data_IF_841408441879
#
_entry.id   IF_841408441879
#
_cell.length_a   1.000
_cell.length_b   1.000
_cell.length_c   1.000
_cell.angle_alpha   90.00
_cell.angle_beta   90.00
_cell.angle_gamma   90.00
#
_symmetry.space_group_name_H-M   'P 1'
#
loop_
_entity.id
_entity.type
_entity.pdbx_description
1 polymer ?
#
# COMPACT_ATOMS: atom_id res chain seq x y z
N UNK A 1 71.33 12.09 -50.73
CA UNK A 1 70.29 13.93 -50.95
C UNK A 1 69.63 14.18 -52.08
N UNK A 2 69.42 12.84 -52.79
CA UNK A 2 68.36 12.90 -53.76
C UNK A 2 66.86 12.60 -53.51
N UNK A 3 66.89 11.70 -52.59
CA UNK A 3 65.76 11.11 -51.85
C UNK A 3 64.65 12.24 -51.46
N UNK A 4 64.86 13.10 -50.65
CA UNK A 4 64.29 14.49 -50.12
C UNK A 4 63.43 15.13 -51.69
N UNK A 5 64.34 15.45 -52.47
CA UNK A 5 64.29 15.96 -53.51
C UNK A 5 62.80 15.13 -54.79
N UNK A 6 63.18 13.75 -54.51
CA UNK A 6 62.02 13.03 -55.14
C UNK A 6 60.87 12.75 -54.62
N UNK A 7 60.91 12.82 -53.13
CA UNK A 7 59.41 13.06 -51.83
C UNK A 7 58.97 14.02 -52.60
N UNK A 8 59.72 15.08 -52.54
CA UNK A 8 59.27 16.31 -52.86
C UNK A 8 58.06 16.40 -53.82
N UNK A 9 58.92 16.46 -55.05
CA UNK A 9 57.67 15.94 -56.48
C UNK A 9 57.06 15.25 -56.10
N UNK A 10 57.00 13.99 -55.39
CA UNK A 10 55.93 13.50 -55.79
C UNK A 10 54.39 13.79 -54.79
N UNK A 11 55.07 14.04 -53.88
CA UNK A 11 53.74 15.06 -53.20
C UNK A 11 53.33 16.21 -53.77
N UNK A 12 54.31 17.05 -54.44
CA UNK A 12 53.78 18.30 -54.98
C UNK A 12 52.67 17.68 -56.06
N UNK A 13 52.91 16.62 -56.87
CA UNK A 13 52.11 16.02 -58.15
C UNK A 13 50.79 15.53 -57.46
N UNK A 14 51.02 14.81 -56.08
CA UNK A 14 49.58 14.28 -55.70
C UNK A 14 48.67 16.03 -55.25
N UNK A 15 49.42 16.82 -54.37
CA UNK A 15 49.11 18.24 -53.59
C UNK A 15 48.39 18.28 -55.04
N UNK A 16 48.66 18.84 -56.13
CA UNK A 16 48.33 19.53 -57.59
C UNK A 16 47.38 18.90 -57.80
N UNK A 17 47.25 17.70 -58.14
CA UNK A 17 46.05 16.76 -58.28
C UNK A 17 45.08 16.82 -57.93
N UNK A 18 45.20 17.03 -56.30
CA UNK A 18 43.78 17.20 -55.31
C UNK A 18 43.59 18.67 -55.43
N UNK A 19 44.55 19.35 -56.16
CA UNK A 19 44.34 20.79 -56.04
C UNK A 19 43.14 21.41 -57.53
N UNK A 20 43.67 20.80 -58.14
CA UNK A 20 42.75 20.69 -59.65
C UNK A 20 41.93 19.82 -59.65
N UNK A 21 41.03 18.86 -58.69
CA UNK A 21 39.90 18.78 -58.52
C UNK A 21 39.18 19.01 -57.36
N UNK A 22 38.91 20.30 -57.37
CA UNK A 22 38.05 20.78 -55.97
C UNK A 22 36.93 20.11 -55.45
N UNK A 23 35.65 19.68 -56.43
CA UNK A 23 35.02 19.18 -55.70
C UNK A 23 34.88 17.80 -54.79
N UNK A 24 35.98 17.20 -55.67
CA UNK A 24 36.49 15.88 -55.38
C UNK A 24 36.82 15.82 -53.05
N UNK A 25 37.87 17.15 -53.52
CA UNK A 25 38.40 17.73 -52.04
C UNK A 25 37.00 17.51 -51.24
N UNK A 26 36.05 18.45 -51.66
CA UNK A 26 35.10 18.69 -51.12
C UNK A 26 34.41 18.51 -50.35
N UNK A 27 33.94 16.90 -50.97
CA UNK A 27 33.31 15.87 -50.84
C UNK A 27 33.95 14.98 -49.66
N UNK A 28 35.32 14.83 -50.12
CA UNK A 28 36.11 14.18 -49.26
C UNK A 28 36.32 14.36 -47.78
N UNK A 29 36.41 15.89 -47.63
CA UNK A 29 35.99 16.29 -46.24
C UNK A 29 35.00 16.88 -45.97
N UNK A 30 34.05 17.30 -46.31
CA UNK A 30 32.71 17.61 -46.37
C UNK A 30 32.07 15.93 -45.57
N UNK A 31 31.85 14.79 -46.14
CA UNK A 31 31.92 13.50 -45.49
C UNK A 31 31.84 12.53 -44.15
N UNK A 32 32.95 13.56 -43.57
CA UNK A 32 33.49 12.68 -42.60
C UNK A 32 32.76 14.01 -41.59
N UNK A 33 32.75 14.62 -42.34
CA UNK A 33 31.71 16.01 -41.10
C UNK A 33 30.76 15.77 -40.90
N UNK A 34 29.93 15.32 -41.79
CA UNK A 34 28.25 14.95 -42.17
C UNK A 34 27.77 14.09 -41.51
N UNK A 35 28.88 12.98 -41.34
CA UNK A 35 28.93 11.74 -40.34
C UNK A 35 29.02 12.35 -38.84
N UNK A 36 30.04 12.94 -38.84
CA UNK A 36 30.25 13.12 -37.17
C UNK A 36 28.80 14.33 -36.64
N UNK A 37 28.05 15.00 -37.31
CA UNK A 37 27.11 15.95 -37.29
C UNK A 37 26.22 14.61 -37.42
N UNK A 38 25.62 14.07 -37.71
CA UNK A 38 24.29 12.42 -37.43
C UNK A 38 24.72 12.82 -36.22
N UNK A 39 26.09 12.01 -35.97
CA UNK A 39 26.42 11.18 -34.62
C UNK A 39 25.95 12.01 -32.88
N UNK A 40 26.66 13.40 -33.97
CA UNK A 40 26.45 14.19 -32.87
C UNK A 40 24.71 14.49 -32.32
N UNK A 41 24.19 14.83 -33.33
CA UNK A 41 22.97 15.15 -33.44
C UNK A 41 22.06 13.87 -32.47
N UNK A 42 22.00 12.85 -32.68
CA UNK A 42 21.54 11.32 -32.11
C UNK A 42 22.04 11.57 -30.70
N UNK A 43 23.03 11.68 -30.72
CA UNK A 43 24.03 11.75 -28.92
C UNK A 43 23.08 12.75 -28.29
N UNK A 44 22.40 13.91 -28.86
CA UNK A 44 22.00 15.13 -28.11
C UNK A 44 20.73 14.76 -28.24
N UNK A 45 19.86 13.95 -28.78
CA UNK A 45 18.41 13.28 -28.42
C UNK A 45 18.43 12.58 -27.98
N UNK A 46 19.26 11.55 -27.61
CA UNK A 46 19.80 10.32 -26.67
C UNK A 46 20.33 10.99 -25.26
N UNK A 47 20.25 11.79 -24.76
CA UNK A 47 21.23 11.80 -23.42
C UNK A 47 21.28 10.64 -22.60
N UNK A 48 22.49 10.07 -21.74
CA UNK A 48 22.37 9.29 -20.53
C UNK A 48 21.88 9.31 -19.78
N UNK A 49 21.12 7.71 -19.30
CA UNK A 49 20.00 7.73 -18.68
C UNK A 49 20.72 8.02 -17.48
N UNK A 50 20.85 8.42 -15.98
CA UNK A 50 21.60 8.18 -14.71
C UNK A 50 20.39 7.45 -14.13
N UNK A 51 21.26 6.44 -13.64
CA UNK A 51 20.16 5.43 -12.89
C UNK A 51 21.31 4.98 -11.47
N UNK A 52 19.99 5.74 -10.63
CA UNK A 52 20.74 5.56 -9.01
C UNK A 52 20.74 3.78 -8.84
N UNK A 53 21.85 4.06 -7.65
CA UNK A 53 22.15 2.04 -7.31
C UNK A 53 21.23 1.24 -6.97
N UNK A 54 20.61 0.74 -7.40
CA UNK A 54 19.65 0.69 -7.33
C UNK A 54 19.08 -0.87 -6.38
N UNK A 55 18.80 -1.11 -5.06
CA UNK A 55 18.29 -2.06 -4.18
C UNK A 55 17.15 -2.39 -4.65
N UNK A 56 16.59 -3.21 -4.57
CA UNK A 56 15.74 -4.42 -4.51
C UNK A 56 15.35 -5.08 -3.38
N UNK A 57 14.22 -4.93 -2.84
CA UNK A 57 13.63 -5.47 -1.65
C UNK A 57 13.53 -7.64 -2.23
N UNK A 58 14.01 -8.21 -1.41
CA UNK A 58 14.72 -9.44 -1.14
C UNK A 58 13.11 -10.46 -1.18
N UNK A 59 12.71 -11.01 -2.58
CA UNK A 59 11.46 -11.34 -2.55
C UNK A 59 12.10 -12.82 -2.38
N UNK A 60 10.60 -13.49 -1.06
CA UNK A 60 10.89 -14.84 -0.22
C UNK A 60 10.21 -15.64 -1.31
N UNK A 61 10.73 -17.11 -1.60
CA UNK A 61 11.17 -17.80 -2.41
C UNK A 61 9.16 -18.55 -2.34
N UNK A 62 8.22 -19.00 -3.08
CA UNK A 62 6.96 -18.98 -2.63
C UNK A 62 6.27 -20.64 -1.74
N UNK A 63 7.61 -20.78 -1.04
CA UNK A 63 7.90 -22.55 -0.62
C UNK A 63 6.92 -22.18 1.14
N UNK A 64 6.91 -21.22 1.48
CA UNK A 64 6.32 -21.10 2.75
C UNK A 64 4.80 -20.60 2.81
N UNK A 65 3.55 -20.91 2.82
CA UNK A 65 2.00 -20.36 2.90
C UNK A 65 1.63 -19.43 3.89
N UNK A 66 2.44 -18.74 4.14
CA UNK A 66 1.93 -17.58 5.22
C UNK A 66 1.58 -16.37 4.61
N UNK A 67 0.15 -16.20 5.09
CA UNK A 67 -0.42 -15.14 4.53
C UNK A 67 0.18 -13.43 4.19
N UNK A 68 1.06 -13.18 4.89
CA UNK A 68 1.40 -11.93 4.77
C UNK A 68 3.19 -12.06 3.74
N UNK A 69 3.18 -13.29 3.45
CA UNK A 69 4.48 -13.53 2.44
C UNK A 69 3.78 -13.03 0.62
N UNK A 70 2.34 -13.78 0.70
CA UNK A 70 1.41 -13.56 -0.23
C UNK A 70 1.03 -11.99 -0.31
N UNK A 71 0.71 -11.36 0.51
CA UNK A 71 0.70 -9.81 0.96
C UNK A 71 1.60 -9.02 0.10
N UNK A 72 2.97 -9.55 0.48
CA UNK A 72 4.22 -9.04 0.25
C UNK A 72 4.75 -9.07 -1.25
N UNK A 73 4.04 -10.21 -1.85
CA UNK A 73 4.16 -10.23 -3.34
C UNK A 73 3.54 -9.60 -4.20
N UNK A 74 2.15 -9.55 -4.16
CA UNK A 74 1.15 -8.60 -3.94
C UNK A 74 1.87 -6.92 -4.45
N UNK A 75 2.35 -6.24 -2.82
CA UNK A 75 2.69 -4.92 -2.60
C UNK A 75 4.05 -4.52 -3.15
N UNK A 76 4.85 -5.69 -3.25
CA UNK A 76 6.05 -6.16 -4.25
C UNK A 76 6.25 -6.05 -5.93
N UNK A 77 4.82 -6.12 -6.28
CA UNK A 77 4.82 -6.70 -7.73
C UNK A 77 5.44 -5.89 -9.10
N UNK A 78 5.30 -4.67 -8.59
CA UNK A 78 6.28 -3.78 -9.37
C UNK A 78 7.77 -3.30 -9.61
N UNK A 79 8.53 -4.10 -8.42
CA UNK A 79 9.61 -4.18 -7.82
C UNK A 79 10.10 -3.07 -7.66
N UNK A 80 9.80 -1.86 -7.04
CA UNK A 80 10.24 -0.24 -6.84
C UNK A 80 11.53 -0.29 -6.39
N UNK A 81 12.15 0.56 -7.86
CA UNK A 81 13.75 0.43 -7.42
C UNK A 81 14.05 1.63 -6.13
N UNK A 82 14.90 1.22 -5.00
CA UNK A 82 15.36 2.26 -3.96
C UNK A 82 16.76 2.30 -3.76
N UNK A 83 17.25 4.14 -3.44
CA UNK A 83 17.94 4.34 -3.86
C UNK A 83 18.76 3.94 -2.20
N UNK A 84 18.27 4.07 -1.12
CA UNK A 84 18.94 3.09 -0.14
C UNK A 84 19.01 1.80 0.30
N UNK A 85 19.30 1.02 1.27
CA UNK A 85 19.58 -0.27 1.44
C UNK A 85 18.28 -0.29 2.01
N UNK A 86 17.61 -1.67 1.53
CA UNK A 86 15.88 -1.86 2.15
C UNK A 86 16.58 -2.67 3.08
N UNK A 87 15.21 -3.44 4.55
CA UNK A 87 15.49 -4.00 5.78
C UNK A 87 15.95 -4.94 5.48
N UNK A 88 15.34 -5.32 3.78
CA UNK A 88 15.46 -7.06 4.03
C UNK A 88 17.04 -7.43 3.54
N UNK A 89 17.90 -6.36 3.39
CA UNK A 89 19.46 -6.23 3.02
C UNK A 89 20.43 -6.58 4.18
N UNK A 90 19.69 -5.97 5.31
CA UNK A 90 20.10 -5.76 6.57
C UNK A 90 20.28 -7.35 7.50
N UNK A 91 21.68 -7.90 8.05
CA UNK A 91 21.62 -8.79 8.71
C UNK A 91 20.45 -9.03 9.89
N UNK A 92 19.38 -10.05 9.76
CA UNK A 92 19.02 -10.68 10.94
C UNK A 92 17.47 -9.90 10.80
N UNK A 93 17.14 -9.13 10.05
CA UNK A 93 15.82 -8.79 10.05
C UNK A 93 14.81 -9.68 8.41
N UNK A 94 13.81 -9.95 8.81
CA UNK A 94 13.02 -10.86 7.81
C UNK A 94 11.83 -9.80 7.83
N UNK A 95 11.24 -9.43 6.80
CA UNK A 95 9.64 -9.08 6.49
C UNK A 95 9.64 -7.61 6.89
N UNK A 96 9.37 -6.55 6.04
CA UNK A 96 9.33 -5.08 6.29
C UNK A 96 7.57 -5.04 6.01
N UNK A 97 6.94 -5.75 7.17
CA UNK A 97 5.29 -5.79 7.10
C UNK A 97 4.78 -5.14 8.16
N UNK A 98 5.67 -4.79 9.19
CA UNK A 98 5.18 -4.34 10.30
C UNK A 98 4.22 -3.12 10.32
N UNK A 99 4.72 -2.28 9.29
CA UNK A 99 3.88 -1.06 9.16
C UNK A 99 2.70 -1.27 8.45
N UNK A 100 2.15 -2.27 7.59
CA UNK A 100 1.30 -2.53 7.21
C UNK A 100 0.00 -2.52 8.04
N UNK A 101 -1.47 -1.92 7.22
CA UNK A 101 -2.48 -2.05 8.01
C UNK A 101 -2.85 -3.26 8.09
N UNK A 102 -2.78 -4.54 7.18
CA UNK A 102 -2.95 -5.61 6.96
C UNK A 102 -2.61 -6.83 7.53
N UNK A 103 -1.00 -6.29 8.38
CA UNK A 103 -0.12 -6.79 9.00
C UNK A 103 -0.63 -6.67 10.93
N UNK A 104 -1.22 -5.09 11.52
CA UNK A 104 -1.86 -4.99 12.47
C UNK A 104 -2.81 -5.67 12.38
N UNK A 105 -3.97 -5.08 11.77
CA UNK A 105 -5.31 -6.26 11.43
C UNK A 105 -5.37 -7.97 11.57
N UNK A 106 -4.38 -8.43 10.89
CA UNK A 106 -4.43 -9.95 11.39
C UNK A 106 -3.24 -10.29 12.58
N UNK A 107 -2.37 -9.21 13.32
CA UNK A 107 -2.32 -9.06 14.53
C UNK A 107 -3.42 -9.25 15.84
N UNK A 108 -4.16 -8.20 15.72
CA UNK A 108 -5.06 -7.63 16.39
C UNK A 108 -6.30 -9.11 16.35
N UNK A 109 -6.43 -9.48 15.15
CA UNK A 109 -7.70 -10.69 14.78
C UNK A 109 -6.96 -12.08 15.79
N UNK A 110 -5.62 -11.99 15.82
CA UNK A 110 -5.08 -13.10 16.22
C UNK A 110 -5.15 -13.05 17.61
N UNK A 111 -4.57 -11.83 18.12
CA UNK A 111 -4.98 -12.02 19.78
C UNK A 111 -6.15 -11.79 20.28
N UNK A 112 -7.33 -11.11 19.68
CA UNK A 112 -8.73 -11.63 19.97
C UNK A 112 -9.00 -12.80 19.60
N UNK A 113 -8.89 -13.19 18.81
CA UNK A 113 -8.97 -14.74 18.49
C UNK A 113 -8.62 -15.95 20.11
N UNK A 114 -6.72 -15.43 20.58
CA UNK A 114 -6.54 -15.81 21.72
C UNK A 114 -7.00 -15.72 22.93
N UNK A 115 -7.78 -14.42 22.86
CA UNK A 115 -7.88 -14.03 24.16
C UNK A 115 -9.35 -14.63 24.24
N UNK A 116 -10.47 -14.48 23.00
CA UNK A 116 -11.58 -14.93 23.71
C UNK A 116 -11.39 -16.72 23.75
N UNK A 117 -10.75 -17.34 23.26
CA UNK A 117 -10.57 -18.70 23.35
C UNK A 117 -9.95 -19.27 25.18
N UNK A 118 -9.07 -18.05 25.94
CA UNK A 118 -9.05 -18.25 27.13
C UNK A 118 -9.97 -17.86 28.11
N UNK A 119 -10.89 -16.40 27.25
CA UNK A 119 -11.76 -15.89 28.24
C UNK A 119 -13.08 -16.68 28.44
N UNK A 120 -13.43 -17.52 29.60
CA UNK A 120 -14.41 -18.16 30.27
C UNK A 120 -15.87 -16.72 30.17
N UNK A 121 -15.61 -16.13 29.89
CA UNK A 121 -16.37 -14.79 30.18
C UNK A 121 -17.65 -14.81 29.26
N UNK A 122 -17.75 -15.57 28.35
CA UNK A 122 -19.09 -15.65 27.45
C UNK A 122 -19.55 -16.92 27.83
N UNK A 123 -19.38 -17.92 28.29
CA UNK A 123 -19.86 -18.89 28.88
C UNK A 123 -20.37 -18.54 30.46
N UNK A 124 -19.67 -17.66 31.05
CA UNK A 124 -20.52 -17.11 32.43
C UNK A 124 -22.01 -15.93 31.77
N UNK A 125 -21.95 -14.98 30.77
CA UNK A 125 -22.66 -14.37 30.29
C UNK A 125 -24.13 -15.69 29.58
N UNK A 126 -23.42 -16.23 28.95
CA UNK A 126 -24.53 -17.83 28.34
C UNK A 126 -25.06 -17.90 29.85
N UNK A 127 -24.40 -17.89 30.94
CA UNK A 127 -25.03 -18.66 32.03
C UNK A 127 -25.95 -18.05 32.71
N UNK A 128 -25.40 -16.61 32.95
CA UNK A 128 -25.86 -15.25 33.70
C UNK A 128 -27.33 -15.17 32.88
N UNK A 129 -27.28 -14.91 31.37
CA UNK A 129 -28.58 -14.87 30.50
C UNK A 129 -29.59 -16.18 31.02
N UNK A 130 -29.11 -17.05 30.58
CA UNK A 130 -29.59 -18.68 31.28
C UNK A 130 -29.92 -18.88 32.59
N UNK A 131 -29.65 -18.42 33.60
CA UNK A 131 -29.95 -18.19 34.80
C UNK A 131 -31.52 -17.19 34.93
N UNK A 132 -31.08 -15.76 34.45
CA UNK A 132 -32.40 -14.58 34.45
C UNK A 132 -33.17 -15.10 33.65
N UNK A 133 -32.95 -15.83 32.07
CA UNK A 133 -34.31 -16.51 31.92
C UNK A 133 -35.23 -18.02 32.46
N UNK A 134 -34.23 -18.68 33.08
CA UNK A 134 -34.86 -19.08 34.12
C UNK A 134 -35.84 -18.94 34.91
N UNK A 135 -35.30 -17.97 35.58
CA UNK A 135 -35.96 -16.63 36.75
C UNK A 135 -37.31 -16.28 36.32
N UNK A 136 -36.93 -15.35 34.66
CA UNK A 136 -38.33 -14.89 34.43
C UNK A 136 -39.11 -15.99 33.99
N UNK A 137 -39.04 -17.07 33.62
CA UNK A 137 -40.19 -18.18 33.61
C UNK A 137 -40.55 -18.66 34.66
N UNK A 138 -40.02 -18.43 35.98
CA UNK A 138 -40.53 -19.46 37.32
C UNK A 138 -41.28 -18.06 37.98
N UNK A 139 -40.48 -16.66 37.68
CA UNK A 139 -41.39 -15.71 38.46
C UNK A 139 -41.42 -14.35 37.61
N UNK A 140 -42.83 -14.32 37.52
CA UNK A 140 -43.45 -13.12 36.09
C UNK A 140 -42.40 -12.11 37.00
N UNK A 141 -41.25 -12.09 36.10
CA UNK A 141 -40.51 -10.62 36.19
C UNK A 141 -40.73 -9.81 35.31
N UNK A 142 -41.61 -8.72 35.75
CA UNK A 142 -42.31 -7.59 35.72
C UNK A 142 -41.19 -6.86 35.17
N UNK A 143 -41.11 -6.70 34.02
CA UNK A 143 -40.22 -6.15 33.34
C UNK A 143 -40.66 -4.88 32.58
N UNK A 144 -40.71 -4.28 33.38
CA UNK A 144 -41.88 -2.71 33.08
C UNK A 144 -40.49 -2.11 32.29
N UNK A 145 -41.00 -1.36 31.21
CA UNK A 145 -40.23 -0.17 30.42
C UNK A 145 -39.50 0.35 30.88
N UNK A 146 -39.67 1.31 31.59
CA UNK A 146 -39.20 1.95 32.66
C UNK A 146 -37.69 1.45 33.12
N UNK A 147 -37.76 0.07 33.20
CA UNK A 147 -36.23 -0.25 33.98
C UNK A 147 -35.25 -0.09 32.93
N UNK A 148 -35.99 -0.31 31.41
CA UNK A 148 -34.84 -0.29 30.63
C UNK A 148 -34.15 1.46 29.94
N UNK A 149 -35.31 2.27 30.29
CA UNK A 149 -34.86 3.90 30.36
C UNK A 149 -33.96 4.14 31.00
N UNK A 150 -33.19 4.68 30.40
CA UNK A 150 -32.27 5.91 31.14
C UNK A 150 -32.69 7.20 31.84
N UNK A 151 -32.90 7.74 32.83
CA UNK A 151 -33.68 9.24 32.96
C UNK A 151 -32.84 10.16 32.84
N UNK A 152 -33.11 10.91 31.66
CA UNK A 152 -32.69 12.26 31.34
C UNK A 152 -31.74 11.52 30.12
N UNK A 153 -32.46 10.90 29.61
CA UNK A 153 -31.91 10.44 28.16
C UNK A 153 -32.52 10.88 27.08
N UNK A 154 -32.28 11.26 25.56
CA UNK A 154 -33.00 11.12 24.38
C UNK A 154 -34.31 10.71 24.34
N UNK A 155 -34.50 9.90 24.68
CA UNK A 155 -35.98 8.70 24.40
C UNK A 155 -36.58 9.12 25.98
N UNK A 156 -36.18 8.93 27.00
CA UNK A 156 -36.89 9.73 28.27
C UNK A 156 -37.06 11.14 28.05
N UNK A 157 -36.35 11.69 27.64
CA UNK A 157 -36.69 13.27 27.47
C UNK A 157 -38.18 13.66 26.28
N UNK A 158 -38.12 12.66 25.11
CA UNK A 158 -38.77 13.01 24.09
C UNK A 158 -40.11 12.52 25.19
N UNK A 159 -40.51 10.83 25.53
CA UNK A 159 -41.53 10.97 26.63
C UNK A 159 -42.40 12.00 27.49
N UNK A 160 -41.69 12.71 27.85
CA UNK A 160 -42.22 13.23 28.73
C UNK A 160 -42.25 15.14 28.71
N UNK A 161 -41.95 15.27 27.12
CA UNK A 161 -41.60 17.06 26.80
C UNK A 161 -42.00 17.39 25.75
N UNK A 162 -41.76 16.10 24.67
CA UNK A 162 -42.03 16.02 23.25
C UNK A 162 -43.22 15.37 22.75
N UNK A 163 -43.52 14.25 23.62
CA UNK A 163 -44.90 13.54 22.95
C UNK A 163 -46.33 14.69 23.60
N UNK A 164 -47.09 14.56 22.47
CA UNK A 164 -48.54 15.76 22.51
C UNK A 164 -49.42 14.33 23.07
N UNK A 165 -48.69 13.00 24.12
CA UNK A 165 -49.92 12.42 25.01
C UNK A 165 -50.37 13.16 26.59
N UNK A 166 -51.15 12.35 27.10
CA UNK A 166 -51.46 12.86 28.46
C UNK A 166 -49.88 12.51 29.18
N UNK A 167 -50.25 12.89 30.15
CA UNK A 167 -48.92 12.28 31.12
C UNK A 167 -49.71 10.83 31.78
N UNK A 168 -50.98 10.92 31.93
CA UNK A 168 -51.09 9.15 32.37
C UNK A 168 -51.41 8.34 31.21
N UNK A 169 -51.03 8.56 30.42
CA UNK A 169 -50.76 7.61 28.73
C UNK A 169 -49.18 7.27 29.18
N UNK A 170 -48.13 8.11 29.44
CA UNK A 170 -47.13 7.93 29.60
C UNK A 170 -46.54 6.98 30.62
N UNK A 171 -47.19 7.06 31.93
CA UNK A 171 -47.27 6.43 33.40
C UNK A 171 -47.65 4.86 32.72
N UNK A 172 -49.19 4.62 32.42
CA UNK A 172 -49.09 3.48 31.94
C UNK A 172 -47.63 2.75 30.41
N UNK A 173 -47.64 3.62 29.57
CA UNK A 173 -46.63 3.45 28.90
C UNK A 173 -45.07 3.15 29.57
N UNK A 174 -44.92 3.56 30.18
CA UNK A 174 -43.69 3.10 31.03
C UNK A 174 -43.93 1.68 32.02
N UNK A 175 -45.13 1.52 33.11
CA UNK A 175 -45.14 0.97 33.46
C UNK A 175 -45.99 -0.23 32.38
N UNK A 176 -45.40 -0.63 31.36
CA UNK A 176 -46.09 -1.92 30.33
C UNK A 176 -44.65 -2.81 30.66
N UNK A 177 -45.56 -3.91 30.25
CA UNK A 177 -44.39 -5.04 30.48
C UNK A 177 -43.59 -5.51 29.38
N UNK A 178 -42.50 -6.18 28.91
CA UNK A 178 -41.44 -5.66 27.62
C UNK A 178 -41.17 -7.25 27.10
N UNK A 179 -41.92 -7.36 26.72
CA UNK A 179 -41.72 -9.35 26.11
C UNK A 179 -40.51 -9.64 25.49
N UNK A 180 -39.14 -9.33 25.90
CA UNK A 180 -37.57 -10.04 25.92
C UNK A 180 -37.59 -11.25 24.89
N UNK A 181 -39.13 -12.18 24.21
CA UNK A 181 -39.11 -13.27 23.56
C UNK A 181 -39.10 -12.96 21.50
N UNK A 182 -38.65 -11.71 21.68
CA UNK A 182 -39.79 -11.28 20.02
C UNK A 182 -38.69 -9.61 19.92
N UNK A 183 -37.26 -9.54 20.26
CA UNK A 183 -36.11 -8.37 20.32
C UNK A 183 -35.14 -9.44 19.69
#
# INVERSE_FOLDING_TARGET
>A
MAFWTQLGLLLWKNFTYRRRQTFQLLIEVAWPLFIFFILISVRLSYPPYEQHECKYQTQQLHSEWSLPKQIGIICNANNPCFRYPTPGESPGIVGNFNASIVSRLFSDARRLLLYSQQDTSIKDVQKVLGKLRKLGNSSGLDLKLRNFLVDNETFSDFLYHNVSMPSSSIEELLDSEVNLQQV
#
